data_IF_298247817574
#
_entry.id   IF_298247817574
#
_cell.length_a   1.000
_cell.length_b   1.000
_cell.length_c   1.000
_cell.angle_alpha   90.00
_cell.angle_beta   90.00
_cell.angle_gamma   90.00
#
_symmetry.space_group_name_H-M   'P 1'
#
loop_
_entity.id
_entity.type
_entity.pdbx_description
1 polymer ?
#
# COMPACT_ATOMS: atom_id res chain seq x y z
N UNK A 1 3.15 10.93 -6.87
CA UNK A 1 4.53 10.87 -6.36
C UNK A 1 4.88 10.61 -4.79
N UNK A 2 5.46 9.35 -4.76
CA UNK A 2 5.94 9.29 -2.79
C UNK A 2 7.16 10.23 -2.52
N UNK A 3 7.57 10.25 -1.36
CA UNK A 3 8.49 11.01 -0.50
C UNK A 3 9.65 10.34 -0.38
N UNK A 4 9.85 8.75 -0.95
CA UNK A 4 10.59 7.82 -0.67
C UNK A 4 11.64 7.94 -1.42
N UNK A 5 12.91 7.51 -0.57
CA UNK A 5 14.01 7.01 -1.51
C UNK A 5 13.97 6.09 -2.59
N UNK A 6 13.85 5.18 -2.59
CA UNK A 6 13.70 4.24 -3.54
C UNK A 6 12.88 4.22 -4.63
N UNK A 7 12.79 3.03 -5.18
CA UNK A 7 11.19 2.90 -5.95
C UNK A 7 10.55 1.93 -5.63
N UNK A 8 8.77 1.99 -6.35
CA UNK A 8 7.74 1.37 -5.62
C UNK A 8 6.61 1.31 -7.03
N UNK A 9 6.56 0.03 -6.87
CA UNK A 9 5.72 -0.60 -8.12
C UNK A 9 4.35 -1.42 -7.10
N UNK A 10 3.17 -1.04 -7.93
CA UNK A 10 1.82 -1.47 -6.98
C UNK A 10 0.98 -2.22 -8.61
N UNK A 11 0.56 -3.47 -8.38
CA UNK A 11 0.20 -4.50 -9.30
C UNK A 11 -1.21 -4.79 -8.83
N UNK A 12 -2.64 -3.97 -8.98
CA UNK A 12 -3.63 -4.30 -8.58
C UNK A 12 -4.85 -4.88 -9.25
N UNK A 13 -5.27 -5.74 -8.87
CA UNK A 13 -6.79 -6.19 -9.80
C UNK A 13 -7.93 -6.98 -8.43
N UNK A 14 -9.10 -7.58 -9.30
CA UNK A 14 -9.75 -8.29 -8.47
C UNK A 14 -10.21 -8.99 -9.00
N UNK A 15 -10.79 -10.09 -8.12
CA UNK A 15 -11.10 -11.56 -8.91
C UNK A 15 -13.03 -12.13 -7.98
N UNK A 16 -13.86 -11.95 -8.50
CA UNK A 16 -15.02 -12.30 -8.26
C UNK A 16 -15.08 -11.30 -6.63
N UNK A 17 -15.53 -11.87 -5.90
CA UNK A 17 -15.39 -11.61 -4.60
C UNK A 17 -14.14 -10.25 -3.39
N UNK A 18 -12.66 -10.35 -4.47
CA UNK A 18 -12.22 -10.39 -3.58
C UNK A 18 -10.81 -9.27 -4.82
N UNK A 19 -9.98 -8.58 -3.57
CA UNK A 19 -9.01 -7.45 -4.22
C UNK A 19 -7.93 -7.54 -3.53
N UNK A 20 -7.13 -7.78 -4.45
CA UNK A 20 -5.46 -7.66 -4.13
C UNK A 20 -4.66 -6.88 -4.92
N UNK A 21 -3.33 -6.52 -4.39
CA UNK A 21 -2.64 -6.08 -4.65
C UNK A 21 -0.87 -6.55 -4.38
N UNK A 22 0.05 -7.20 -5.79
CA UNK A 22 1.35 -7.08 -5.29
C UNK A 22 1.80 -6.01 -5.27
N UNK A 23 2.89 -5.48 -4.42
CA UNK A 23 3.99 -4.25 -4.25
C UNK A 23 5.34 -5.04 -3.96
N UNK A 24 5.88 -4.09 -4.79
CA UNK A 24 7.35 -4.63 -4.62
C UNK A 24 7.79 -2.98 -4.28
N UNK A 25 9.40 -2.71 -3.53
CA UNK A 25 10.07 -1.86 -3.67
C UNK A 25 11.20 -2.64 -4.22
N UNK A 26 12.58 -1.25 -4.28
CA UNK A 26 13.74 -1.42 -4.43
C UNK A 26 14.12 -0.34 -4.28
N UNK A 27 15.51 -0.03 -3.76
CA UNK A 27 16.71 0.58 -3.25
C UNK A 27 15.91 1.74 -2.14
N UNK A 28 14.69 0.86 -1.34
CA UNK A 28 13.87 1.21 -0.29
C UNK A 28 15.23 0.94 0.52
N UNK A 29 14.81 1.82 2.15
CA UNK A 29 15.44 1.65 3.16
C UNK A 29 15.81 -0.02 3.50
N UNK A 30 17.09 -0.50 3.55
CA UNK A 30 17.30 -1.49 4.06
C UNK A 30 16.95 -2.16 5.23
N UNK A 31 16.55 -3.80 5.40
CA UNK A 31 16.05 -4.03 7.01
C UNK A 31 15.12 -3.39 7.58
N UNK A 32 14.05 -2.78 6.88
CA UNK A 32 13.12 -1.93 7.50
C UNK A 32 11.62 -2.68 6.83
N UNK A 33 10.58 -2.41 7.96
CA UNK A 33 9.71 -2.65 7.89
C UNK A 33 8.53 -1.45 7.06
N UNK A 34 7.91 -1.81 6.15
CA UNK A 34 7.04 -0.87 5.34
C UNK A 34 5.67 -1.50 5.86
N UNK A 35 4.88 -0.04 6.10
CA UNK A 35 3.32 -0.81 6.28
C UNK A 35 2.39 -0.31 4.66
N UNK A 36 1.51 -1.47 4.02
CA UNK A 36 1.30 -1.15 2.61
C UNK A 36 -0.69 -1.77 3.65
N UNK A 37 -1.12 -0.43 2.72
CA UNK A 37 -2.59 -0.28 2.88
C UNK A 37 -2.77 -0.40 1.42
N UNK A 38 -4.09 -1.27 0.83
CA UNK A 38 -4.63 -1.15 -0.14
C UNK A 38 -6.09 -0.72 -0.16
N UNK A 39 -6.52 -0.19 -0.49
CA UNK A 39 -7.65 0.81 -0.03
C UNK A 39 -8.67 0.93 -0.81
N UNK A 40 -9.89 0.30 -0.65
CA UNK A 40 -10.95 0.46 -2.14
C UNK A 40 -12.02 1.74 -1.97
N UNK A 41 -12.08 2.15 -3.46
CA UNK A 41 -12.94 3.49 -4.01
C UNK A 41 -13.87 2.98 -4.31
N UNK A 42 -15.32 3.57 -4.35
CA UNK A 42 -15.47 4.87 -3.71
C UNK A 42 -15.58 4.93 -1.50
N UNK A 43 -15.04 6.15 -1.43
CA UNK A 43 -15.79 5.80 0.59
C UNK A 43 -16.05 6.77 0.61
N UNK A 44 -16.89 7.10 1.99
CA UNK A 44 -17.54 8.11 2.64
C UNK A 44 -16.00 9.05 3.16
N UNK A 45 -16.42 10.76 2.76
CA UNK A 45 -14.96 11.27 3.40
C UNK A 45 -14.73 11.43 4.85
N UNK A 46 -15.47 11.21 5.70
CA UNK A 46 -14.76 10.80 7.31
C UNK A 46 -14.67 9.42 7.37
N UNK A 47 -14.60 8.60 6.68
CA UNK A 47 -13.98 7.02 6.56
C UNK A 47 -12.58 7.66 6.91
N UNK A 48 -11.73 6.83 7.89
CA UNK A 48 -10.06 6.70 7.89
C UNK A 48 -9.86 5.77 6.94
N UNK A 49 -8.56 5.83 6.69
CA UNK A 49 -7.98 4.50 5.73
C UNK A 49 -7.00 4.01 6.97
N UNK A 50 -7.61 3.39 7.92
CA UNK A 50 -6.81 2.69 9.15
C UNK A 50 -7.03 0.70 8.20
N UNK A 51 -5.81 0.37 8.91
CA UNK A 51 -6.09 -1.50 7.99
C UNK A 51 -7.01 -1.94 9.25
N UNK A 52 -8.16 -2.38 8.64
CA UNK A 52 -9.41 -2.68 9.68
C UNK A 52 -10.40 -2.23 8.78
N UNK A 53 -10.82 -0.75 8.35
CA UNK A 53 -11.44 0.00 7.89
C UNK A 53 -12.14 -0.62 6.96
N UNK A 54 -13.54 -0.51 6.75
CA UNK A 54 -14.33 -1.31 5.83
C UNK A 54 -13.75 -0.81 3.84
N UNK A 55 -13.24 -1.87 3.48
CA UNK A 55 -12.81 -1.52 2.19
C UNK A 55 -11.33 -1.39 2.48
N UNK A 56 -10.57 -1.28 3.84
CA UNK A 56 -9.18 -1.28 3.74
C UNK A 56 -8.46 -2.57 4.10
N UNK A 57 -7.78 -3.15 3.48
CA UNK A 57 -6.56 -4.35 3.23
C UNK A 57 -5.27 -3.85 3.81
N UNK A 58 -4.25 -4.27 5.12
CA UNK A 58 -2.99 -3.94 5.07
C UNK A 58 -1.87 -5.41 5.00
N UNK A 59 -0.62 -4.88 4.93
CA UNK A 59 0.43 -5.77 5.32
C UNK A 59 1.70 -5.23 5.61
N UNK A 60 2.57 -5.87 5.82
CA UNK A 60 3.83 -5.37 6.21
C UNK A 60 4.45 -6.45 5.50
N UNK A 61 5.05 -4.84 5.12
CA UNK A 61 6.45 -5.70 3.82
C UNK A 61 7.90 -5.27 4.27
N UNK A 62 8.78 -6.37 4.85
CA UNK A 62 10.41 -6.22 5.18
C UNK A 62 11.19 -6.15 4.51
N UNK A 63 11.67 -5.12 4.01
CA UNK A 63 12.85 -5.22 2.92
C UNK A 63 13.98 -6.01 3.59
N UNK A 64 14.79 -6.51 2.41
CA UNK A 64 16.19 -7.11 2.63
C UNK A 64 17.09 -6.54 3.18
N UNK A 65 18.60 -7.54 2.81
CA UNK A 65 19.55 -6.38 3.09
C UNK A 65 19.98 -5.33 1.49
N UNK A 66 19.30 -5.41 0.93
CA UNK A 66 19.76 -4.74 -0.21
C UNK A 66 18.77 -3.73 -0.57
N UNK A 67 17.47 -3.24 0.52
CA UNK A 67 16.38 -2.62 0.24
C UNK A 67 15.50 -2.85 -0.79
N UNK A 68 15.38 -4.19 -1.03
CA UNK A 68 14.35 -4.99 -1.72
C UNK A 68 12.95 -5.70 -0.87
N UNK A 69 12.00 -5.87 -1.41
CA UNK A 69 11.14 -6.85 -0.68
C UNK A 69 9.46 -7.01 -2.01
N UNK A 70 8.86 -7.59 -1.65
CA UNK A 70 7.65 -7.98 -2.14
C UNK A 70 6.53 -8.46 -1.57
N UNK A 71 5.46 -7.49 -1.46
CA UNK A 71 4.31 -8.37 -0.84
C UNK A 71 3.17 -8.34 -0.96
N UNK A 72 1.86 -9.32 -1.33
CA UNK A 72 0.65 -9.17 -1.42
C UNK A 72 0.05 -8.96 -0.47
N UNK A 73 -1.33 -8.14 -0.57
CA UNK A 73 -1.86 -7.65 -0.21
C UNK A 73 -3.25 -7.48 -0.60
N UNK A 74 -4.06 -8.39 0.61
CA UNK A 74 -5.17 -8.66 -0.26
C UNK A 74 -6.85 -8.67 0.61
N UNK A 75 -7.79 -8.85 0.77
CA UNK A 75 -9.04 -8.47 1.22
C UNK A 75 -10.37 -8.96 0.66
N UNK A 76 -11.63 -8.92 1.31
CA UNK A 76 -12.47 -8.85 0.66
C UNK A 76 -13.00 -7.28 -0.52
N UNK A 77 -13.55 -7.76 -1.59
CA UNK A 77 -14.42 -6.82 -2.41
C UNK A 77 -15.60 -5.90 -1.64
N UNK A 78 -15.40 -4.79 -1.30
CA UNK A 78 -17.06 -4.13 -0.90
C UNK A 78 -17.90 -3.93 -2.16
N UNK A 79 -18.83 -4.41 -1.68
CA UNK A 79 -19.72 -4.21 -2.66
C UNK A 79 -19.81 -2.95 -4.11
N UNK A 80 -19.64 -1.75 -3.38
CA UNK A 80 -19.74 -0.46 -3.77
C UNK A 80 -18.33 -0.14 -4.92
N UNK A 81 -16.98 -0.88 -4.38
CA UNK A 81 -15.74 -0.58 -4.78
C UNK A 81 -15.72 -0.83 -6.39
N UNK A 82 -15.44 0.41 -7.20
CA UNK A 82 -15.14 0.34 -8.08
C UNK A 82 -13.55 0.64 -8.77
N UNK A 83 -12.86 1.06 -7.44
CA UNK A 83 -11.49 1.32 -7.56
C UNK A 83 -10.69 1.06 -6.85
N UNK A 84 -9.35 0.78 -6.62
CA UNK A 84 -8.64 0.72 -5.53
C UNK A 84 -6.76 1.31 -5.83
N UNK A 85 -6.49 1.90 -4.65
CA UNK A 85 -5.36 2.76 -4.72
C UNK A 85 -4.55 2.26 -3.48
N UNK A 86 -3.56 1.60 -4.06
CA UNK A 86 -2.18 1.45 -2.96
C UNK A 86 -1.55 3.03 -1.97
N UNK A 87 -0.83 2.19 -0.87
CA UNK A 87 -0.23 3.60 0.28
C UNK A 87 0.90 2.43 0.95
N UNK A 88 1.79 2.96 0.20
CA UNK A 88 2.95 2.17 1.40
C UNK A 88 3.32 3.30 2.69
N UNK A 89 4.00 3.08 3.64
CA UNK A 89 4.93 3.92 4.32
C UNK A 89 5.83 3.37 5.13
N UNK A 90 6.92 3.97 4.91
CA UNK A 90 8.13 3.50 5.47
C UNK A 90 8.16 4.25 7.31
N UNK A 91 9.57 3.35 8.01
CA UNK A 91 9.66 4.00 8.91
C UNK A 91 10.69 5.36 8.88
N UNK A 92 10.21 6.64 9.45
CA UNK A 92 10.80 7.65 9.64
C UNK A 92 12.41 7.58 9.83
N UNK A 93 13.27 8.37 9.38
CA UNK A 93 14.74 8.41 9.54
C UNK A 93 14.71 9.15 11.22
N UNK A 94 16.39 9.21 10.95
CA UNK A 94 16.00 9.40 12.72
C UNK A 94 16.11 11.28 12.15
N UNK A 95 15.59 11.70 13.90
CA UNK A 95 14.84 13.00 13.78
C UNK A 95 13.53 13.41 12.81
N UNK A 96 13.05 12.27 12.36
CA UNK A 96 11.68 12.81 11.56
C UNK A 96 10.54 12.17 12.38
N UNK A 97 9.46 12.55 12.00
CA UNK A 97 8.12 12.32 12.36
C UNK A 97 7.41 11.31 11.70
N UNK A 98 7.67 11.77 10.35
CA UNK A 98 7.04 10.76 8.88
C UNK A 98 8.61 10.26 8.35
N UNK A 99 8.08 9.15 7.59
CA UNK A 99 8.99 7.99 7.24
C UNK A 99 8.72 7.78 5.61
N UNK A 100 9.40 7.55 5.02
CA UNK A 100 8.95 7.42 3.14
C UNK A 100 7.65 6.89 3.42
N UNK A 101 7.22 7.81 2.09
CA UNK A 101 5.65 7.40 1.04
C UNK A 101 5.55 7.45 -0.22
N UNK A 102 5.32 5.85 -0.57
CA UNK A 102 4.74 5.79 -1.58
C UNK A 102 3.41 5.29 -1.90
N UNK A 103 2.89 5.78 -3.20
CA UNK A 103 1.57 5.46 -3.80
C UNK A 103 1.75 5.08 -5.16
N UNK A 104 0.64 4.49 -5.52
CA UNK A 104 0.19 4.17 -6.49
C UNK A 104 0.19 5.57 -7.20
N UNK A 105 0.08 6.08 -8.51
CA UNK A 105 -0.03 6.77 -9.81
C UNK A 105 -1.05 7.16 -9.35
N UNK A 106 -2.47 6.60 -9.57
CA UNK A 106 -3.66 6.93 -10.53
C UNK A 106 -4.51 5.65 -9.64
N UNK A 107 -5.76 5.60 -8.92
CA UNK A 107 -6.69 4.63 -8.38
C UNK A 107 -6.80 3.67 -10.07
N UNK A 108 -6.41 2.67 -9.59
CA UNK A 108 -6.79 1.19 -10.53
C UNK A 108 -8.63 0.98 -10.59
N UNK A 109 -9.01 1.08 -11.80
CA UNK A 109 -10.40 0.49 -11.69
C UNK A 109 -10.51 -1.26 -11.72
N UNK A 110 -11.11 -1.69 -10.69
CA UNK A 110 -11.77 -3.46 -10.05
C UNK A 110 -12.16 -3.73 -11.44
#
# INVERSE_FOLDING_TARGET
MGSGTGSGRASIGADGSHVGAEVSLQSARPDADYRVRLIQLPRPSVATCDVGDPGVAGAVLHTDAGGTATVTVAGPLSSDATQAWVVVEGPPAPGRIRGDVYTSDYPVTL
#
